data_IF_480571821790
#
_entry.id   IF_480571821790
#
_cell.length_a   1.000
_cell.length_b   1.000
_cell.length_c   1.000
_cell.angle_alpha   90.00
_cell.angle_beta   90.00
_cell.angle_gamma   90.00
#
_symmetry.space_group_name_H-M   'P 1'
#
loop_
_entity.id
_entity.type
_entity.pdbx_description
1 polymer ?
#
# COMPACT_ATOMS: atom_id res chain seq x y z
N UNK A 1 -25.90 -9.27 0.00
CA UNK A 1 -25.05 -10.36 -0.72
C UNK A 1 -24.09 -9.70 -1.62
N UNK A 2 -24.10 -8.43 -2.39
CA UNK A 2 -22.77 -7.98 -3.02
C UNK A 2 -21.64 -7.55 -2.45
N UNK A 3 -21.96 -6.86 -1.41
CA UNK A 3 -20.84 -6.10 -0.56
C UNK A 3 -19.92 -7.02 -0.08
N UNK A 4 -20.86 -8.39 0.73
CA UNK A 4 -19.98 -8.93 0.99
C UNK A 4 -19.43 -9.88 0.27
N UNK A 5 -19.55 -10.27 -0.88
CA UNK A 5 -18.65 -10.64 -2.08
C UNK A 5 -17.88 -10.17 -2.20
N UNK A 6 -17.74 -8.55 -2.45
CA UNK A 6 -16.66 -7.73 -2.77
C UNK A 6 -15.62 -7.38 -1.43
N UNK A 7 -15.91 -7.68 -0.35
CA UNK A 7 -15.04 -7.95 0.41
C UNK A 7 -14.49 -9.00 0.79
N UNK A 8 -14.96 -10.50 0.30
CA UNK A 8 -14.22 -11.72 0.33
C UNK A 8 -13.39 -11.87 -0.81
N UNK A 9 -14.06 -10.93 -1.93
CA UNK A 9 -12.88 -10.95 -3.15
C UNK A 9 -11.48 -10.25 -2.82
N UNK A 10 -11.66 -9.20 -2.15
CA UNK A 10 -10.55 -8.13 -1.99
C UNK A 10 -9.76 -8.42 -0.70
N UNK A 11 -10.24 -9.16 0.08
CA UNK A 11 -9.17 -10.31 1.10
C UNK A 11 -8.82 -11.31 0.54
N UNK A 12 -9.50 -12.66 -0.50
CA UNK A 12 -8.50 -13.41 -1.20
C UNK A 12 -7.52 -12.32 -2.16
N UNK A 13 -8.05 -11.47 -2.44
CA UNK A 13 -6.76 -10.54 -3.55
C UNK A 13 -5.61 -10.24 -2.77
N UNK A 14 -5.95 -9.62 -1.45
CA UNK A 14 -4.91 -9.15 -0.59
C UNK A 14 -4.15 -10.76 -0.01
N UNK A 15 -4.70 -11.69 0.30
CA UNK A 15 -3.87 -12.61 0.46
C UNK A 15 -3.28 -13.60 -0.49
N UNK A 16 -3.95 -13.69 -1.55
CA UNK A 16 -2.75 -14.01 -2.65
C UNK A 16 -1.96 -13.00 -3.07
N UNK A 17 -2.01 -12.17 -2.92
CA UNK A 17 -0.22 -11.50 -2.97
C UNK A 17 0.36 -11.19 -1.72
N UNK A 18 0.29 -11.44 -0.89
CA UNK A 18 0.87 -11.87 0.28
C UNK A 18 1.47 -13.49 0.52
N UNK A 19 1.01 -14.26 -0.09
CA UNK A 19 1.65 -15.48 -0.12
C UNK A 19 2.85 -15.27 -1.24
N UNK A 20 2.77 -14.58 -2.35
CA UNK A 20 3.66 -14.80 -3.58
C UNK A 20 4.41 -13.62 -2.74
N UNK A 21 4.90 -13.16 -1.86
CA UNK A 21 5.71 -12.33 -1.11
C UNK A 21 6.56 -13.50 -0.47
N UNK A 22 6.26 -14.16 0.11
CA UNK A 22 6.38 -15.22 1.53
C UNK A 22 6.68 -15.92 0.47
N UNK A 23 6.56 -16.82 -0.67
CA UNK A 23 6.97 -17.67 -1.59
C UNK A 23 8.49 -17.27 -2.50
N UNK A 24 8.61 -16.17 -2.40
CA UNK A 24 10.30 -15.75 -2.98
C UNK A 24 11.03 -15.77 -1.65
N UNK A 25 10.64 -16.09 -0.57
CA UNK A 25 11.53 -15.75 0.60
C UNK A 25 11.83 -16.91 0.89
N UNK A 26 11.18 -18.55 -0.04
CA UNK A 26 11.60 -19.43 0.67
C UNK A 26 11.78 -20.40 -0.15
N UNK A 27 12.91 -19.88 -0.98
CA UNK A 27 14.22 -21.08 -1.30
C UNK A 27 14.99 -21.15 0.05
N UNK A 28 14.83 -21.91 0.55
CA UNK A 28 15.66 -22.70 2.08
C UNK A 28 16.61 -23.85 0.98
N UNK A 29 17.61 -22.85 0.62
CA UNK A 29 18.64 -23.29 0.71
C UNK A 29 19.80 -23.58 1.85
N UNK A 30 19.85 -24.53 2.49
CA UNK A 30 20.58 -24.89 3.86
C UNK A 30 21.99 -24.63 3.61
N UNK A 31 22.83 -23.75 2.96
CA UNK A 31 24.16 -23.05 2.62
C UNK A 31 24.33 -21.60 3.25
N UNK A 32 23.08 -20.85 3.71
CA UNK A 32 23.24 -19.56 3.83
C UNK A 32 23.23 -19.25 5.33
N UNK A 33 23.71 -19.45 6.24
CA UNK A 33 23.89 -18.90 7.51
C UNK A 33 24.49 -17.58 7.26
N UNK A 34 24.97 -17.01 6.50
CA UNK A 34 25.25 -15.47 6.06
C UNK A 34 24.97 -14.87 5.09
N UNK A 35 23.84 -15.13 4.51
CA UNK A 35 23.37 -14.70 3.40
C UNK A 35 22.00 -13.50 3.97
N UNK A 36 22.73 -12.24 3.73
CA UNK A 36 21.58 -10.94 3.91
C UNK A 36 20.50 -10.96 3.38
N UNK A 37 20.20 -11.55 2.19
CA UNK A 37 19.28 -11.29 1.22
C UNK A 37 17.88 -11.73 2.03
N UNK A 38 17.71 -12.71 2.53
CA UNK A 38 16.45 -12.93 3.46
C UNK A 38 16.09 -12.14 4.05
N UNK A 39 16.43 -11.40 4.86
CA UNK A 39 16.66 -10.40 5.66
C UNK A 39 16.20 -9.32 5.25
N UNK A 40 16.85 -8.70 4.13
CA UNK A 40 16.45 -7.34 3.47
C UNK A 40 15.19 -7.82 3.11
N UNK A 41 14.98 -8.80 2.18
CA UNK A 41 13.43 -8.65 1.57
C UNK A 41 12.43 -9.01 2.47
N UNK A 42 12.62 -9.69 3.96
CA UNK A 42 11.36 -8.85 4.89
C UNK A 42 11.33 -7.84 5.50
N UNK A 43 12.62 -7.04 5.46
CA UNK A 43 12.59 -5.69 5.96
C UNK A 43 12.12 -4.70 4.77
N UNK A 44 12.34 -5.01 3.80
CA UNK A 44 11.36 -4.71 2.31
C UNK A 44 9.82 -4.37 2.21
N UNK A 45 9.75 -5.73 2.54
CA UNK A 45 8.42 -6.16 2.47
C UNK A 45 7.93 -5.45 3.48
N UNK A 46 8.23 -5.37 4.78
CA UNK A 46 7.19 -4.92 5.87
C UNK A 46 7.44 -3.44 5.30
N UNK A 47 8.42 -2.64 5.33
CA UNK A 47 8.42 -0.94 5.56
C UNK A 47 7.27 -0.72 3.86
N UNK A 48 7.15 -1.59 2.92
CA UNK A 48 6.48 -1.27 2.18
C UNK A 48 5.27 -1.30 2.07
N UNK A 49 5.17 -2.69 2.92
CA UNK A 49 2.90 -3.22 3.16
C UNK A 49 2.62 -2.08 4.47
N UNK A 50 3.61 -1.94 5.25
CA UNK A 50 3.17 -0.92 6.28
C UNK A 50 2.58 0.70 5.63
N UNK A 51 3.31 0.93 4.95
CA UNK A 51 3.20 2.31 3.76
C UNK A 51 2.05 2.31 2.98
N UNK A 52 1.62 1.56 2.37
CA UNK A 52 1.11 0.82 1.38
C UNK A 52 -0.52 0.76 2.27
N UNK A 53 -0.19 0.14 3.24
CA UNK A 53 -1.39 -0.38 3.93
C UNK A 53 -2.12 1.19 4.23
N UNK A 54 -0.95 1.75 5.37
CA UNK A 54 -1.72 3.13 6.10
C UNK A 54 -2.06 4.00 5.10
N UNK A 55 -1.42 3.89 3.85
CA UNK A 55 -1.84 5.03 2.64
C UNK A 55 -3.61 4.74 1.69
N UNK A 56 -3.56 3.50 1.92
CA UNK A 56 -4.86 2.97 0.89
C UNK A 56 -5.96 3.84 2.22
N UNK A 57 -5.32 3.58 3.69
CA UNK A 57 -6.79 3.80 4.89
C UNK A 57 -6.78 5.18 4.65
N UNK A 58 -5.50 5.94 4.77
CA UNK A 58 -6.12 7.51 4.48
C UNK A 58 -6.91 8.13 3.11
N UNK A 59 -6.52 7.15 2.32
CA UNK A 59 -6.62 7.74 0.44
C UNK A 59 -8.47 7.15 0.52
N UNK A 60 -8.63 6.28 1.25
CA UNK A 60 -10.05 5.97 0.75
C UNK A 60 -11.30 7.21 2.22
N UNK A 61 -10.15 7.35 3.14
CA UNK A 61 -11.08 8.11 4.10
C UNK A 61 -11.29 9.43 3.75
N UNK A 62 -10.32 9.99 2.69
CA UNK A 62 -10.18 11.24 2.42
C UNK A 62 -11.42 11.48 1.11
N UNK A 63 -11.22 10.23 0.46
CA UNK A 63 -12.00 10.31 -0.92
C UNK A 63 -13.37 9.87 -0.40
N UNK A 64 -13.78 9.41 0.50
CA UNK A 64 -15.19 9.51 0.86
C UNK A 64 -15.65 10.19 1.51
N UNK A 65 -15.27 11.03 2.49
CA UNK A 65 -15.57 12.59 3.12
C UNK A 65 -15.24 13.47 1.90
N UNK A 66 -14.47 13.33 0.82
CA UNK A 66 -14.67 14.52 -0.05
C UNK A 66 -15.97 14.07 -0.83
N UNK A 67 -16.19 12.75 -1.44
CA UNK A 67 -17.91 12.77 -2.07
C UNK A 67 -18.54 12.96 -0.86
N UNK A 68 -18.91 12.97 0.26
CA UNK A 68 -19.67 13.50 1.15
C UNK A 68 -19.99 14.53 1.15
N UNK A 69 -19.07 15.80 0.94
CA UNK A 69 -18.97 16.90 1.27
C UNK A 69 -19.15 17.66 -0.41
N UNK A 70 -19.09 16.92 -2.02
CA UNK A 70 -19.72 16.93 -2.73
C UNK A 70 -21.01 17.22 -3.20
N UNK A 71 -21.77 15.99 -2.32
CA UNK A 71 -23.08 15.47 -2.30
C UNK A 71 -23.60 16.72 -1.93
N UNK A 72 -23.43 17.05 -0.67
CA UNK A 72 -24.32 18.44 -0.08
C UNK A 72 -23.78 19.80 -0.38
N UNK A 73 -22.77 19.84 -0.99
CA UNK A 73 -22.27 21.40 -1.73
C UNK A 73 -22.10 20.89 -3.17
N UNK A 74 -22.23 20.91 -4.26
CA UNK A 74 -21.92 20.82 -5.49
C UNK A 74 -21.20 21.99 -5.92
N UNK A 75 -21.75 23.09 -5.52
CA UNK A 75 -21.21 24.37 -6.43
C UNK A 75 -19.78 24.43 -5.66
N UNK A 76 -19.02 23.81 -4.55
CA UNK A 76 -18.23 23.58 -4.42
C UNK A 76 -16.91 22.42 -4.98
N UNK A 77 -17.41 21.80 -6.42
CA UNK A 77 -16.91 20.62 -6.14
C UNK A 77 -15.55 20.54 -6.74
N UNK A 78 -15.51 21.71 -7.40
CA UNK A 78 -14.16 21.77 -7.83
C UNK A 78 -12.94 22.12 -6.72
N UNK A 79 -13.22 22.97 -5.92
CA UNK A 79 -12.60 23.35 -4.22
C UNK A 79 -11.95 21.76 -4.07
N UNK A 80 -13.32 21.21 -3.61
CA UNK A 80 -13.06 20.07 -2.50
C UNK A 80 -12.26 19.07 -3.46
N UNK A 81 -12.62 19.16 -4.58
CA UNK A 81 -11.64 17.51 -6.09
C UNK A 81 -10.20 18.58 -5.59
N UNK A 82 -9.67 19.54 -5.73
CA UNK A 82 -8.47 20.26 -5.90
C UNK A 82 -7.67 20.15 -4.16
N UNK A 83 -8.32 20.05 -3.14
CA UNK A 83 -8.09 20.14 -1.92
C UNK A 83 -7.76 18.09 -1.74
N UNK A 84 -8.70 17.63 -1.91
CA UNK A 84 -8.67 16.14 -1.97
C UNK A 84 -7.46 15.98 -3.07
N UNK A 85 -6.91 16.20 -4.23
CA UNK A 85 -5.90 15.48 -4.73
C UNK A 85 -4.73 16.33 -3.87
N UNK A 86 -4.74 17.17 -3.72
CA UNK A 86 -3.45 17.61 -3.01
C UNK A 86 -3.09 16.94 -1.57
N UNK A 87 -4.26 16.89 -1.06
CA UNK A 87 -3.92 15.38 0.35
C UNK A 87 -3.29 13.92 -0.62
N UNK A 88 -4.28 13.63 -1.08
CA UNK A 88 -3.97 12.56 -1.90
C UNK A 88 -2.00 12.44 -2.38
N UNK A 89 -1.72 13.48 -2.88
CA UNK A 89 -0.87 13.68 -3.40
C UNK A 89 0.70 13.69 -2.42
N UNK A 90 0.35 14.06 -1.23
CA UNK A 90 1.21 14.03 -0.08
C UNK A 90 1.11 13.05 0.72
N UNK A 91 -0.05 11.52 1.01
CA UNK A 91 0.25 10.17 1.13
C UNK A 91 0.48 9.91 0.04
N UNK A 92 1.01 9.75 -1.25
CA UNK A 92 1.52 9.32 -2.26
C UNK A 92 2.83 9.49 -2.29
N UNK A 93 3.34 10.40 -2.16
CA UNK A 93 4.85 10.97 -1.59
C UNK A 93 5.44 10.41 -0.66
N UNK A 94 4.88 9.92 0.06
CA UNK A 94 5.04 9.30 1.22
C UNK A 94 5.52 7.30 1.45
N UNK A 95 4.53 7.35 0.10
CA UNK A 95 4.25 5.95 0.05
C UNK A 95 5.47 5.39 -1.05
N UNK A 96 5.97 6.32 -1.76
CA UNK A 96 6.96 6.41 -3.05
C UNK A 96 8.08 6.31 -2.43
N UNK A 97 8.33 7.23 -0.96
CA UNK A 97 9.74 6.90 -0.16
C UNK A 97 9.99 5.68 0.23
N UNK A 98 8.56 5.21 0.71
CA UNK A 98 9.12 4.09 1.54
C UNK A 98 9.34 2.80 0.37
N UNK A 99 8.75 2.82 -1.02
CA UNK A 99 9.09 1.85 -1.92
C UNK A 99 10.64 2.45 -2.48
N UNK A 100 11.10 3.82 -2.35
CA UNK A 100 12.28 4.01 -3.07
C UNK A 100 13.47 3.45 -1.52
N UNK A 101 12.67 3.49 -0.69
CA UNK A 101 13.88 2.55 0.51
C UNK A 101 14.12 1.15 0.31
N UNK A 102 12.83 0.71 0.35
CA UNK A 102 12.89 -0.69 0.15
C UNK A 102 13.34 -1.34 -1.24
N UNK A 103 13.51 -0.46 -2.85
CA UNK A 103 14.05 -0.54 -3.97
C UNK A 103 15.67 -0.48 -3.07
N UNK A 104 15.82 0.63 -2.58
CA UNK A 104 17.77 0.63 -1.65
C UNK A 104 18.27 -0.75 -0.98
N UNK A 105 17.42 -1.11 -0.13
CA UNK A 105 17.46 -1.95 0.65
C UNK A 105 17.56 -3.49 -0.10
N UNK A 106 17.24 -4.00 -1.32
CA UNK A 106 16.87 -4.85 -1.76
C UNK A 106 18.33 -4.43 -2.95
N UNK A 107 18.45 -4.00 -3.94
CA UNK A 107 19.33 -3.61 -4.72
C UNK A 107 20.85 -2.94 -5.18
N UNK A 108 20.70 -2.11 -3.74
CA UNK A 108 22.05 -1.15 -3.55
C UNK A 108 22.88 -1.66 -2.50
N UNK A 109 21.85 -1.80 -1.09
CA UNK A 109 23.10 -2.00 0.09
C UNK A 109 23.09 -3.82 -0.07
#
# INVERSE_FOLDING_TARGET
>A
MHRFLLFVLVLILTIGFCTSVYAAAAEDNPADATDSTGSKAIAAAIVTGIAAGAGAIGMGISTGKAYESIARQPDAEDKIRGSMFLGLIFIETAIIYALVVAILVIFVL
#
